data_IF_690036725442
#
_entry.id   IF_690036725442
#
_cell.length_a   1.000
_cell.length_b   1.000
_cell.length_c   1.000
_cell.angle_alpha   90.00
_cell.angle_beta   90.00
_cell.angle_gamma   90.00
#
_symmetry.space_group_name_H-M   'P 1'
#
loop_
_entity.id
_entity.type
_entity.pdbx_description
1 polymer ?
#
# COMPACT_ATOMS: atom_id res chain seq x y z
N UNK A 1 34.09 25.83 -9.89
CA UNK A 1 33.31 26.32 -9.33
C UNK A 1 32.08 25.99 -9.62
N UNK A 2 31.94 25.51 -10.70
CA UNK A 2 29.83 25.00 -11.40
C UNK A 2 30.03 23.78 -10.82
N UNK A 3 30.61 22.80 -10.60
CA UNK A 3 30.68 21.33 -9.73
C UNK A 3 29.78 21.45 -8.37
N UNK A 4 30.95 22.36 -7.80
CA UNK A 4 30.72 22.75 -5.89
C UNK A 4 29.49 23.68 -5.93
N UNK A 5 29.26 24.27 -7.02
CA UNK A 5 27.67 24.57 -6.64
C UNK A 5 26.17 23.69 -6.96
N UNK A 6 26.69 22.45 -7.49
CA UNK A 6 25.77 21.39 -8.19
C UNK A 6 25.74 20.62 -7.24
N UNK A 7 26.79 20.34 -6.29
CA UNK A 7 26.64 19.90 -5.18
C UNK A 7 26.03 20.33 -3.69
N UNK A 8 26.01 21.52 -4.26
CA UNK A 8 25.47 21.97 -2.71
C UNK A 8 23.95 22.37 -3.32
N UNK A 9 23.66 22.59 -4.28
CA UNK A 9 22.34 22.69 -4.79
C UNK A 9 21.50 20.90 -4.61
N UNK A 10 22.59 20.21 -4.80
CA UNK A 10 22.18 18.59 -4.77
C UNK A 10 21.96 18.21 -3.46
N UNK A 11 22.56 18.57 -2.12
CA UNK A 11 22.56 19.26 -0.75
C UNK A 11 21.43 19.41 -0.08
N UNK A 12 21.20 20.51 -0.46
CA UNK A 12 19.64 21.65 -0.12
C UNK A 12 18.52 21.19 -0.71
N UNK A 13 18.50 19.97 -1.59
CA UNK A 13 17.43 19.39 -1.98
C UNK A 13 17.25 18.18 -1.28
N UNK A 14 18.00 17.86 -0.45
CA UNK A 14 18.05 16.96 0.62
C UNK A 14 17.19 17.06 2.09
N UNK A 15 17.17 18.56 2.54
CA UNK A 15 17.28 19.02 2.97
C UNK A 15 15.35 19.20 3.65
N UNK A 16 14.95 17.59 3.30
CA UNK A 16 13.72 17.32 3.50
C UNK A 16 12.87 17.86 4.90
N UNK A 17 12.34 18.84 5.30
CA UNK A 17 11.63 19.42 6.23
C UNK A 17 11.12 17.88 7.00
N UNK A 18 11.27 17.74 8.32
CA UNK A 18 9.84 16.78 9.20
C UNK A 18 8.82 16.72 8.71
N UNK A 19 7.87 16.27 8.28
CA UNK A 19 6.53 16.35 8.00
C UNK A 19 6.12 15.06 8.65
N UNK A 20 4.81 15.12 9.57
CA UNK A 20 4.24 14.47 10.51
C UNK A 20 3.58 13.53 9.15
N UNK A 21 3.55 12.07 9.60
CA UNK A 21 3.12 11.47 8.17
C UNK A 21 1.22 11.24 8.29
N UNK A 22 1.03 11.03 7.79
CA UNK A 22 -0.53 11.50 8.04
C UNK A 22 -1.32 9.99 7.54
N UNK A 23 -1.14 9.62 6.94
CA UNK A 23 -1.48 7.84 6.41
C UNK A 23 -0.52 6.63 6.87
N UNK A 24 -1.16 5.83 6.77
CA UNK A 24 -1.03 4.48 7.42
C UNK A 24 0.73 4.02 6.21
N UNK A 25 1.65 3.52 7.20
CA UNK A 25 2.40 3.18 6.58
C UNK A 25 2.84 1.75 6.01
N UNK A 26 2.89 0.88 5.41
CA UNK A 26 3.07 -0.71 5.15
C UNK A 26 4.44 0.01 4.58
N UNK A 27 4.88 -1.78 5.16
CA UNK A 27 6.65 -1.95 4.24
C UNK A 27 6.39 -3.21 3.30
N UNK A 28 5.18 -3.89 3.47
CA UNK A 28 5.03 -5.29 2.84
C UNK A 28 4.02 -4.48 1.28
N UNK A 29 3.77 -3.12 0.96
CA UNK A 29 3.04 -2.59 -0.02
C UNK A 29 3.46 -3.27 -1.43
N UNK A 30 4.01 -3.90 -1.79
CA UNK A 30 4.68 -4.40 -3.06
C UNK A 30 4.42 -5.99 -2.81
N UNK A 31 3.40 -7.08 -1.88
CA UNK A 31 2.67 -7.84 -1.46
C UNK A 31 0.95 -7.47 -1.81
N UNK A 32 1.02 -6.56 -1.38
CA UNK A 32 -0.37 -6.32 -1.61
C UNK A 32 -0.75 -4.30 -2.15
N UNK A 33 -0.12 -4.28 -3.02
CA UNK A 33 -0.13 -2.88 -3.63
C UNK A 33 -2.27 -2.50 -4.03
N UNK A 34 -2.71 -3.42 -3.86
CA UNK A 34 -3.90 -2.93 -3.65
C UNK A 34 -4.54 -1.62 -2.24
N UNK A 35 -3.81 -1.62 -1.45
CA UNK A 35 -3.52 -0.92 -0.07
C UNK A 35 -3.50 1.17 -0.79
N UNK A 36 -2.37 0.96 -2.07
CA UNK A 36 -1.60 2.26 -2.34
C UNK A 36 -2.56 2.73 -3.56
N UNK A 37 -3.40 1.75 -4.68
CA UNK A 37 -3.91 2.23 -5.80
C UNK A 37 -5.35 0.73 -5.89
N UNK A 38 -6.03 1.63 -6.35
CA UNK A 38 -7.71 1.25 -6.30
C UNK A 38 -7.31 0.55 -7.65
N UNK A 39 -6.54 0.89 -8.94
CA UNK A 39 -6.52 0.49 -10.10
C UNK A 39 -6.09 -1.00 -10.11
N UNK A 40 -5.65 -1.71 -8.94
CA UNK A 40 -5.36 -2.63 -8.54
C UNK A 40 -6.30 -3.86 -8.35
N UNK A 41 -7.52 -3.23 -8.01
CA UNK A 41 -8.51 -4.52 -7.34
C UNK A 41 -8.66 -5.71 -8.72
N UNK A 42 -8.88 -7.31 -8.24
CA UNK A 42 -9.03 -7.56 -9.31
C UNK A 42 -8.04 -7.71 -10.41
N UNK A 43 -6.76 -7.25 -10.43
CA UNK A 43 -6.29 -6.99 -11.77
C UNK A 43 -5.74 -8.32 -12.03
N UNK A 44 -5.41 -9.43 -11.08
CA UNK A 44 -4.46 -10.59 -11.27
C UNK A 44 -5.77 -11.65 -11.71
N UNK A 45 -6.84 -11.27 -11.63
CA UNK A 45 -7.47 -12.08 -12.18
C UNK A 45 -8.34 -13.55 -10.87
N UNK A 46 -7.66 -13.69 -9.61
CA UNK A 46 -8.33 -14.30 -8.80
C UNK A 46 -8.87 -13.50 -7.90
N UNK A 47 -9.04 -14.39 -6.98
CA UNK A 47 -9.63 -13.52 -5.58
C UNK A 47 -8.40 -13.69 -4.57
N UNK A 48 -8.33 -12.67 -4.00
CA UNK A 48 -7.07 -11.99 -3.00
C UNK A 48 -8.01 -11.84 -1.71
N UNK A 49 -7.54 -12.30 -0.53
CA UNK A 49 -7.72 -11.72 1.23
C UNK A 49 -6.04 -11.32 1.77
N UNK A 50 -6.64 -10.37 2.51
CA UNK A 50 -4.76 -10.11 3.22
C UNK A 50 -5.42 -9.66 4.68
N UNK A 51 -4.73 -10.05 5.61
CA UNK A 51 -4.31 -9.60 6.74
C UNK A 51 -2.97 -9.00 6.97
N UNK A 52 -3.21 -7.62 7.69
CA UNK A 52 -2.13 -6.58 7.71
C UNK A 52 -1.97 -6.43 9.21
N UNK A 53 -0.88 -6.83 10.23
CA UNK A 53 -0.70 -6.19 11.60
C UNK A 53 0.63 -5.40 11.39
N UNK A 54 0.82 -4.03 11.77
CA UNK A 54 2.30 -3.57 11.80
C UNK A 54 2.63 -2.79 13.17
N UNK A 55 3.37 -3.05 13.81
CA UNK A 55 3.48 -2.58 15.21
C UNK A 55 5.19 -1.46 14.60
N UNK A 56 4.71 -0.29 15.17
CA UNK A 56 5.92 0.40 14.93
C UNK A 56 6.77 1.04 16.17
N UNK A 57 8.30 0.76 16.53
CA UNK A 57 8.67 1.89 17.17
C UNK A 57 8.43 0.54 18.41
N UNK A 58 8.47 -0.83 18.02
CA UNK A 58 8.37 -1.96 19.60
C UNK A 58 9.45 -1.53 20.58
N UNK A 59 8.67 -1.49 21.73
CA UNK A 59 9.35 -0.58 22.98
C UNK A 59 9.27 0.28 23.52
N UNK A 60 8.19 1.34 22.51
CA UNK A 60 7.62 2.92 23.16
C UNK A 60 6.20 2.35 22.86
N UNK A 61 5.83 3.10 24.21
CA UNK A 61 4.81 2.66 24.92
C UNK A 61 3.03 3.41 23.98
N UNK A 62 3.99 4.55 23.25
CA UNK A 62 2.87 5.50 22.19
C UNK A 62 3.22 4.86 20.75
N UNK A 63 4.18 3.54 20.24
CA UNK A 63 4.47 3.63 19.31
C UNK A 63 2.95 3.24 18.14
N UNK A 64 3.10 3.62 16.89
CA UNK A 64 2.08 3.34 16.07
C UNK A 64 1.66 1.93 15.52
N UNK A 65 0.70 1.79 15.77
CA UNK A 65 0.28 0.36 15.22
C UNK A 65 -0.83 0.44 14.02
N UNK A 66 -1.00 -0.59 13.52
CA UNK A 66 -1.58 -0.25 12.10
C UNK A 66 -2.21 -1.71 11.55
N UNK A 67 -3.93 -2.61 11.47
CA UNK A 67 -4.30 -3.60 11.33
C UNK A 67 -5.08 -3.11 10.20
N UNK A 68 -5.26 -4.11 8.86
CA UNK A 68 -6.13 -4.07 7.70
C UNK A 68 -6.23 -5.23 7.39
N UNK A 69 -7.49 -5.51 6.72
CA UNK A 69 -8.28 -6.57 6.33
C UNK A 69 -8.83 -6.07 5.01
N UNK A 70 -7.79 -6.87 4.35
CA UNK A 70 -8.55 -6.11 2.39
C UNK A 70 -8.93 -7.23 1.12
N UNK A 71 -9.98 -7.15 0.46
CA UNK A 71 -10.02 -8.49 -0.20
C UNK A 71 -10.14 -7.94 -1.38
N UNK A 72 -10.16 -8.66 -2.82
CA UNK A 72 -10.16 -8.40 -4.10
C UNK A 72 -10.57 -9.01 -4.78
N UNK A 73 -11.31 -9.03 -5.82
CA UNK A 73 -11.87 -10.05 -6.86
C UNK A 73 -12.38 -9.63 -7.89
N UNK A 74 -11.93 -10.13 -9.08
CA UNK A 74 -12.17 -10.19 -10.31
C UNK A 74 -13.56 -10.60 -10.92
N UNK A 75 -14.25 -10.05 -11.19
CA UNK A 75 -15.94 -10.52 -11.66
C UNK A 75 -15.78 -10.99 -13.23
N UNK A 76 -15.34 -12.51 -13.06
CA UNK A 76 -15.17 -13.12 -14.30
C UNK A 76 -16.75 -13.46 -15.12
N UNK A 77 -16.81 -12.94 -16.35
CA UNK A 77 -17.81 -13.41 -16.86
C UNK A 77 -17.52 -14.62 -17.23
N UNK A 78 -18.52 -15.65 -16.56
CA UNK A 78 -18.60 -16.95 -17.07
C UNK A 78 -19.36 -17.19 -18.09
N UNK A 79 -18.57 -17.26 -19.41
CA UNK A 79 -19.65 -17.69 -20.68
C UNK A 79 -19.63 -19.54 -21.15
N UNK A 80 -21.00 -19.75 -21.31
CA UNK A 80 -21.22 -21.07 -21.36
C UNK A 80 -20.61 -21.61 -22.49
N UNK A 81 -20.58 -20.29 -23.96
CA UNK A 81 -20.27 -20.84 -25.11
C UNK A 81 -18.98 -21.28 -25.35
N UNK A 82 -17.85 -20.93 -24.57
CA UNK A 82 -16.28 -21.12 -24.65
C UNK A 82 -15.94 -22.72 -24.10
N UNK A 83 -16.80 -23.28 -23.45
CA UNK A 83 -16.61 -24.97 -22.72
C UNK A 83 -16.50 -25.79 -24.08
N UNK A 84 -16.68 -25.68 -25.32
CA UNK A 84 -16.91 -26.20 -26.20
C UNK A 84 -15.98 -26.10 -27.28
N UNK A 85 -14.66 -24.97 -27.74
CA UNK A 85 -13.58 -25.24 -28.45
C UNK A 85 -12.81 -24.78 -27.91
N UNK A 86 -12.38 -25.10 -26.71
CA UNK A 86 -11.32 -25.33 -26.20
C UNK A 86 -10.33 -26.59 -26.45
N UNK A 87 -10.62 -27.40 -27.17
CA UNK A 87 -9.65 -28.44 -27.56
C UNK A 87 -8.51 -28.25 -28.64
N UNK A 88 -8.62 -26.92 -29.40
CA UNK A 88 -7.87 -27.38 -30.58
C UNK A 88 -6.60 -25.53 -30.83
N UNK A 89 -6.30 -25.29 -29.56
CA UNK A 89 -5.36 -23.80 -29.79
C UNK A 89 -4.09 -23.97 -29.42
N UNK A 90 -3.44 -24.52 -29.48
CA UNK A 90 -1.90 -24.86 -28.74
C UNK A 90 -1.21 -23.22 -28.62
N UNK A 91 -1.38 -22.67 -27.96
CA UNK A 91 -0.01 -21.47 -27.47
C UNK A 91 -1.06 -19.98 -27.79
N UNK A 92 -2.22 -20.00 -27.24
CA UNK A 92 -2.41 -18.31 -26.66
C UNK A 92 -2.64 -18.41 -25.68
N UNK A 93 -1.49 -17.54 -24.55
CA UNK A 93 -1.90 -16.89 -23.04
C UNK A 93 -3.42 -16.30 -22.98
N UNK A 94 -3.96 -17.41 -22.03
CA UNK A 94 -5.63 -16.69 -21.84
C UNK A 94 -5.28 -15.93 -21.00
N UNK A 95 -6.10 -15.10 -21.62
CA UNK A 95 -6.38 -13.93 -20.44
C UNK A 95 -7.56 -13.52 -19.50
N UNK A 96 -7.59 -12.90 -18.63
CA UNK A 96 -8.68 -13.31 -17.56
C UNK A 96 -9.76 -12.95 -18.01
N UNK A 97 -11.43 -13.50 -18.03
CA UNK A 97 -12.31 -13.19 -18.60
C UNK A 97 -13.42 -12.50 -18.09
N UNK A 98 -12.83 -11.29 -17.88
CA UNK A 98 -14.03 -9.97 -17.05
C UNK A 98 -13.09 -8.81 -17.12
N UNK A 99 -13.89 -7.60 -17.19
CA UNK A 99 -13.30 -6.15 -17.17
C UNK A 99 -13.14 -5.89 -16.15
N UNK A 100 -14.30 -6.41 -15.14
CA UNK A 100 -14.36 -5.20 -13.71
C UNK A 100 -13.45 -6.23 -12.29
N UNK A 101 -12.90 -5.72 -11.87
CA UNK A 101 -12.36 -5.89 -10.42
C UNK A 101 -13.49 -5.35 -9.63
N UNK A 102 -13.16 -5.67 -8.24
CA UNK A 102 -13.84 -5.45 -6.52
C UNK A 102 -12.86 -5.29 -5.82
N UNK A 103 -12.99 -4.84 -5.12
CA UNK A 103 -12.21 -5.07 -3.68
C UNK A 103 -12.93 -3.90 -2.29
N UNK A 104 -12.36 -4.42 -1.03
CA UNK A 104 -12.52 -3.96 -0.02
C UNK A 104 -11.84 -3.62 0.74
N UNK A 105 -11.55 -2.79 2.05
CA UNK A 105 -10.36 -2.63 2.64
C UNK A 105 -10.91 -2.32 4.16
N UNK A 106 -10.53 -2.60 5.16
CA UNK A 106 -11.10 -2.00 6.79
C UNK A 106 -9.76 -2.11 7.27
N UNK A 107 -9.26 -0.74 8.29
CA UNK A 107 -8.51 -0.90 8.82
C UNK A 107 -8.18 0.14 10.13
N UNK A 108 -7.79 -0.04 10.94
CA UNK A 108 -7.32 0.91 12.08
C UNK A 108 -6.51 0.84 12.41
N UNK A 109 -5.56 2.49 12.06
CA UNK A 109 -4.77 2.90 12.71
C UNK A 109 -4.47 3.69 13.73
N UNK A 110 -4.08 3.44 14.57
CA UNK A 110 -3.29 4.18 16.03
C UNK A 110 -2.26 4.88 16.16
N UNK A 111 -1.91 6.27 16.28
CA UNK A 111 -0.69 6.80 16.22
C UNK A 111 -0.80 7.90 17.23
N UNK A 112 -0.01 7.62 18.39
CA UNK A 112 -0.17 8.04 19.76
C UNK A 112 -1.82 7.86 20.53
N UNK A 113 -1.89 9.28 20.58
CA UNK A 113 -3.18 9.34 21.39
C UNK A 113 -4.56 9.46 20.05
N UNK A 114 -4.13 9.41 18.82
CA UNK A 114 -5.32 9.55 17.66
C UNK A 114 -5.27 7.72 16.93
N UNK A 115 -6.29 7.57 17.51
CA UNK A 115 -7.09 6.23 16.17
C UNK A 115 -8.10 7.28 14.74
N UNK A 116 -7.54 6.25 13.63
CA UNK A 116 -8.27 5.85 12.65
C UNK A 116 -9.03 4.62 12.73
N UNK A 117 -10.20 4.64 12.63
CA UNK A 117 -10.40 3.55 12.39
C UNK A 117 -11.55 3.64 10.89
N UNK A 118 -11.35 3.02 9.73
CA UNK A 118 -12.26 3.17 8.17
C UNK A 118 -12.38 2.09 7.92
N UNK A 119 -13.20 2.10 5.77
CA UNK A 119 -13.07 1.02 5.43
C UNK A 119 -13.56 1.81 3.90
N UNK A 120 -13.03 1.40 3.06
CA UNK A 120 -13.04 1.61 1.58
C UNK A 120 -14.02 0.23 0.86
N UNK A 121 -14.53 0.80 -0.09
CA UNK A 121 -14.70 0.11 -0.92
C UNK A 121 -14.11 0.37 -2.72
N UNK A 122 -14.08 -0.37 -3.63
CA UNK A 122 -13.11 -0.22 -4.41
C UNK A 122 -14.01 -1.12 -6.14
N UNK A 123 -13.70 -0.23 -7.01
CA UNK A 123 -14.24 -0.23 -8.10
C UNK A 123 -13.04 0.02 -9.28
N UNK A 124 -12.62 -1.49 -10.42
CA UNK A 124 -11.73 -0.86 -11.18
C UNK A 124 -11.93 -1.54 -12.54
N UNK A 125 -11.69 -1.28 -13.48
CA UNK A 125 -11.74 -1.28 -14.94
C UNK A 125 -10.33 -1.69 -15.62
N UNK A 126 -10.23 -2.91 -15.77
CA UNK A 126 -9.37 -4.04 -16.75
C UNK A 126 -9.53 -3.75 -18.74
N UNK A 127 -8.85 -3.38 -19.58
CA UNK A 127 -8.72 -3.34 -20.26
C UNK A 127 -7.71 -3.83 -21.09
N UNK A 128 -7.41 -5.03 -22.05
CA UNK A 128 -6.42 -5.66 -22.52
C UNK A 128 -6.02 -4.95 -24.08
N UNK A 129 -5.07 -4.57 -24.19
CA UNK A 129 -4.88 -4.22 -25.51
C UNK A 129 -3.52 -4.88 -25.79
N UNK A 130 -3.34 -5.84 -26.94
CA UNK A 130 -2.52 -6.72 -27.11
C UNK A 130 -1.53 -7.49 -25.82
N UNK A 131 -0.83 -7.48 -25.12
CA UNK A 131 -0.14 -8.21 -23.87
C UNK A 131 0.08 -6.89 -22.87
N UNK A 132 -0.40 -5.87 -23.24
CA UNK A 132 -0.54 -4.94 -21.77
C UNK A 132 -2.07 -4.80 -21.36
N UNK A 133 -1.82 -4.80 -20.00
CA UNK A 133 -3.38 -4.65 -19.26
C UNK A 133 -3.43 -3.11 -18.79
N UNK A 134 -4.55 -2.42 -19.17
CA UNK A 134 -4.67 -1.07 -18.54
C UNK A 134 -5.32 -1.07 -17.59
N UNK A 135 -5.69 -0.58 -16.23
CA UNK A 135 -6.76 -0.51 -15.43
C UNK A 135 -6.89 0.91 -14.68
N UNK A 136 -7.79 1.06 -14.67
CA UNK A 136 -8.37 2.19 -14.00
C UNK A 136 -9.29 1.95 -12.87
N UNK A 137 -9.74 2.51 -11.36
CA UNK A 137 -9.59 2.35 -10.47
C UNK A 137 -10.06 3.16 -9.84
N UNK A 138 -11.80 3.20 -9.02
CA UNK A 138 -11.64 4.55 -7.92
C UNK A 138 -12.47 3.64 -7.01
N UNK A 139 -12.19 4.47 -5.29
CA UNK A 139 -12.73 3.94 -4.24
C UNK A 139 -13.31 5.05 -3.53
N UNK A 140 -14.18 4.53 -2.47
CA UNK A 140 -15.09 5.18 -1.83
C UNK A 140 -14.83 4.71 -0.44
N UNK A 141 -14.59 5.92 0.33
CA UNK A 141 -14.11 5.43 1.77
C UNK A 141 -14.26 6.14 2.73
N UNK A 142 -14.79 5.59 3.91
CA UNK A 142 -15.18 6.82 5.04
C UNK A 142 -14.73 6.24 6.48
N UNK A 143 -14.23 6.94 6.83
CA UNK A 143 -13.49 6.83 8.69
C UNK A 143 -13.36 7.73 9.42
N UNK A 144 -13.61 7.34 10.87
CA UNK A 144 -13.79 7.84 12.16
C UNK A 144 -12.14 8.45 12.23
N UNK A 145 -12.51 9.56 13.06
CA UNK A 145 -11.15 10.03 13.97
C UNK A 145 -11.64 9.80 15.48
N UNK A 146 -10.64 9.45 16.46
CA UNK A 146 -11.03 9.46 17.80
C UNK A 146 -9.62 10.01 18.30
N UNK A 147 -9.53 10.83 19.40
CA UNK A 147 -8.81 11.50 20.06
C UNK A 147 -8.34 10.55 21.30
N UNK A 148 -7.80 9.63 21.67
CA UNK A 148 -7.98 9.18 22.99
C UNK A 148 -6.92 9.93 23.91
N UNK A 149 -6.90 10.99 24.62
CA UNK A 149 -6.50 11.77 25.28
C UNK A 149 -7.00 11.61 26.81
N UNK A 150 -6.37 10.79 27.86
CA UNK A 150 -6.61 10.38 29.20
C UNK A 150 -6.23 11.67 29.67
N UNK A 151 -7.30 12.07 30.68
CA UNK A 151 -7.06 13.17 31.55
C UNK A 151 -5.91 14.05 32.49
N UNK A 152 -5.22 12.47 32.53
CA UNK A 152 -3.87 12.34 33.50
C UNK A 152 -2.45 12.50 32.23
N UNK A 153 -2.92 12.92 30.89
CA UNK A 153 -1.96 13.42 29.98
C UNK A 153 -1.99 14.38 30.00
N UNK A 154 -2.89 15.28 30.33
CA UNK A 154 -2.83 16.76 30.68
C UNK A 154 -2.52 17.79 31.65
N UNK A 155 -1.42 18.55 31.45
CA UNK A 155 -1.25 19.27 32.81
C UNK A 155 -1.71 19.95 33.19
N UNK A 156 -3.21 20.57 33.27
CA UNK A 156 -4.33 21.06 33.77
C UNK A 156 -6.01 20.39 34.22
N UNK A 157 -5.19 19.33 33.52
CA UNK A 157 -6.72 18.19 33.68
C UNK A 157 -7.86 18.50 32.78
N UNK A 158 -8.10 19.72 32.12
CA UNK A 158 -8.82 19.84 30.77
C UNK A 158 -8.47 20.86 30.03
N UNK A 159 -8.20 20.34 28.98
CA UNK A 159 -8.41 21.11 27.73
C UNK A 159 -9.40 20.96 27.16
N UNK A 160 -10.17 22.09 27.02
CA UNK A 160 -11.54 22.47 26.14
C UNK A 160 -11.34 22.09 24.61
N UNK A 161 -10.26 22.40 23.86
CA UNK A 161 -10.08 22.15 22.90
C UNK A 161 -9.90 20.57 22.63
N UNK A 162 -10.29 19.58 23.46
CA UNK A 162 -10.50 18.30 23.39
C UNK A 162 -11.71 17.86 23.37
N UNK A 163 -12.72 18.63 24.44
CA UNK A 163 -13.56 18.26 24.87
C UNK A 163 -15.14 18.25 23.49
N UNK A 164 -14.75 18.31 22.75
CA UNK A 164 -15.33 18.70 21.43
C UNK A 164 -14.98 17.78 20.08
N UNK A 165 -14.10 16.70 20.53
CA UNK A 165 -14.07 15.89 18.92
C UNK A 165 -15.55 14.81 19.45
N UNK A 166 -16.22 14.89 18.12
CA UNK A 166 -17.15 14.36 17.87
C UNK A 166 -16.86 13.40 17.41
N UNK A 167 -16.80 12.02 17.14
CA UNK A 167 -16.91 10.96 16.45
C UNK A 167 -17.82 10.87 15.09
N UNK A 168 -17.01 11.59 14.15
CA UNK A 168 -17.98 11.98 12.48
C UNK A 168 -17.06 11.36 11.99
N UNK A 169 -17.96 10.70 10.82
CA UNK A 169 -17.65 9.96 9.74
C UNK A 169 -17.34 10.35 8.91
N UNK A 170 -15.85 10.31 7.96
CA UNK A 170 -15.30 11.59 7.26
C UNK A 170 -15.29 10.75 5.78
N UNK A 171 -16.08 11.08 4.54
CA UNK A 171 -16.26 10.41 3.79
C UNK A 171 -14.76 10.72 2.83
N UNK A 172 -14.20 10.10 2.00
CA UNK A 172 -13.08 10.19 1.22
C UNK A 172 -13.27 9.63 -0.20
N UNK A 173 -12.18 9.94 -0.96
CA UNK A 173 -12.52 8.95 -2.64
C UNK A 173 -10.70 8.63 -2.82
N UNK A 174 -10.31 7.73 -3.65
CA UNK A 174 -9.10 7.72 -4.02
C UNK A 174 -9.56 7.01 -5.81
N UNK A 175 -8.17 7.52 -6.44
CA UNK A 175 -8.61 7.07 -7.94
C UNK A 175 -6.67 6.61 -8.12
N UNK A 176 -7.01 5.50 -8.80
CA UNK A 176 -5.49 5.08 -9.63
C UNK A 176 -5.74 4.62 -10.76
N UNK A 177 -4.71 4.50 -11.60
CA UNK A 177 -3.89 3.98 -13.05
C UNK A 177 -3.02 3.02 -12.90
N UNK A 178 -2.94 2.05 -13.85
CA UNK A 178 -1.97 1.37 -13.39
C UNK A 178 -1.75 0.25 -14.97
N UNK A 179 -0.84 -0.02 -15.51
CA UNK A 179 -0.19 -0.09 -16.54
C UNK A 179 0.50 -1.70 -16.42
N UNK A 180 0.26 -2.28 -16.77
CA UNK A 180 1.21 -3.82 -16.36
C UNK A 180 0.99 -4.86 -17.49
N UNK A 181 2.40 -5.34 -17.65
CA UNK A 181 2.73 -6.30 -19.00
C UNK A 181 3.18 -7.86 -17.91
N UNK A 182 4.00 -8.58 -19.12
CA UNK A 182 4.00 -9.87 -18.92
C UNK A 182 5.63 -9.89 -17.39
N UNK A 183 6.16 -8.40 -17.73
CA UNK A 183 7.31 -8.47 -16.96
C UNK A 183 7.66 -7.02 -16.38
N UNK A 184 6.76 -6.35 -16.10
CA UNK A 184 6.80 -5.09 -15.73
C UNK A 184 5.41 -4.25 -15.04
N UNK A 185 5.54 -3.48 -14.51
CA UNK A 185 4.06 -2.30 -13.86
C UNK A 185 4.49 -1.14 -13.74
N UNK A 186 3.82 -0.24 -13.67
CA UNK A 186 3.73 0.96 -13.71
C UNK A 186 2.55 1.79 -13.12
N UNK A 187 2.14 2.51 -12.09
CA UNK A 187 1.06 2.74 -11.77
C UNK A 187 1.14 4.41 -11.05
N UNK A 188 -0.06 5.27 -11.06
CA UNK A 188 -0.40 5.94 -10.63
C UNK A 188 -1.72 6.24 -9.68
N UNK A 189 -1.55 6.39 -8.71
CA UNK A 189 -2.60 6.63 -7.27
C UNK A 189 -2.95 8.37 -6.94
N UNK A 190 -3.85 8.45 -6.52
CA UNK A 190 -4.24 9.50 -6.00
C UNK A 190 -5.29 9.48 -4.74
N UNK A 191 -5.12 9.87 -3.09
CA UNK A 191 -5.64 9.64 -2.49
C UNK A 191 -5.79 10.78 -1.29
N UNK A 192 -6.93 10.22 -0.18
CA UNK A 192 -7.52 11.70 0.28
C UNK A 192 -7.84 12.64 -0.42
N UNK A 193 -8.57 12.35 -1.88
CA UNK A 193 -8.93 13.55 -2.77
C UNK A 193 -10.08 14.88 -2.25
N UNK A 194 -10.63 14.57 -1.21
CA UNK A 194 -11.89 15.28 -0.55
C UNK A 194 -11.06 16.24 0.23
N UNK A 195 -9.79 16.24 1.11
CA UNK A 195 -9.08 17.08 1.82
C UNK A 195 -10.24 17.08 3.16
N UNK A 196 -10.68 16.32 3.42
CA UNK A 196 -11.83 16.70 4.48
C UNK A 196 -10.69 17.12 6.01
N UNK A 197 -11.27 18.71 6.55
CA UNK A 197 -11.02 19.05 7.59
C UNK A 197 -11.89 18.81 8.75
N UNK A 198 -10.65 18.11 9.28
CA UNK A 198 -11.37 17.53 10.94
C UNK A 198 -11.07 18.33 12.00
N UNK A 199 -12.32 18.89 12.56
CA UNK A 199 -11.86 19.87 13.45
C UNK A 199 -11.94 19.12 14.84
N UNK A 200 -11.27 20.33 16.16
CA UNK A 200 -10.75 19.46 16.89
C UNK A 200 -11.23 20.30 18.00
N UNK A 201 -12.57 19.83 19.00
CA UNK A 201 -12.62 20.91 19.64
C UNK A 201 -14.25 21.95 19.60
N UNK A 202 -13.61 22.88 19.93
CA UNK A 202 -15.22 24.06 19.85
C UNK A 202 -14.13 24.95 18.88
N UNK A 203 -13.18 24.65 18.43
CA UNK A 203 -12.26 25.91 18.02
C UNK A 203 -13.12 26.47 16.81
N UNK A 204 -12.36 27.55 15.75
CA UNK A 204 -12.74 28.06 14.43
C UNK A 204 -12.52 26.89 13.18
N UNK A 205 -12.88 27.26 12.10
CA UNK A 205 -12.72 26.56 11.09
C UNK A 205 -11.22 26.57 10.71
N UNK A 206 -10.29 27.38 11.48
CA UNK A 206 -8.82 28.00 11.03
C UNK A 206 -7.86 26.72 12.22
N UNK A 207 -8.39 26.78 13.02
CA UNK A 207 -8.05 24.98 14.14
C UNK A 207 -8.22 23.50 13.29
N UNK A 208 -8.93 23.51 12.14
CA UNK A 208 -9.71 22.26 12.23
C UNK A 208 -7.98 21.67 11.37
N UNK A 209 -7.18 20.51 11.29
CA UNK A 209 -6.19 19.32 10.69
C UNK A 209 -6.65 19.51 9.56
N UNK A 210 -6.51 19.31 8.62
CA UNK A 210 -6.82 19.26 7.01
C UNK A 210 -6.21 18.29 6.48
N UNK A 211 -6.44 17.01 6.08
CA UNK A 211 -5.78 15.74 5.13
C UNK A 211 -5.38 16.15 4.51
N UNK A 212 -4.16 16.26 3.83
CA UNK A 212 -3.36 16.25 2.76
C UNK A 212 -3.52 15.14 1.38
N UNK A 213 -3.53 15.53 0.05
CA UNK A 213 -3.60 14.70 -0.87
C UNK A 213 -2.17 14.10 -0.97
N UNK A 214 -2.12 12.75 -1.36
CA UNK A 214 -1.11 11.91 -1.43
C UNK A 214 -0.90 11.21 -2.97
N UNK A 215 0.03 11.51 -3.59
CA UNK A 215 0.23 10.84 -4.93
C UNK A 215 1.43 9.77 -4.39
N UNK A 216 0.84 8.49 -5.17
CA UNK A 216 1.78 7.99 -5.12
C UNK A 216 1.89 7.14 -6.29
N UNK A 217 3.34 6.87 -7.07
CA UNK A 217 3.75 6.25 -8.29
C UNK A 217 4.45 5.41 -8.21
N UNK A 218 4.39 4.58 -8.53
CA UNK A 218 5.04 2.70 -8.41
C UNK A 218 5.28 2.29 -9.80
N UNK A 219 6.70 1.34 -10.15
CA UNK A 219 7.01 1.14 -11.22
C UNK A 219 7.89 0.14 -10.85
N UNK A 220 7.67 -1.00 -10.91
CA UNK A 220 8.91 -2.15 -11.15
C UNK A 220 8.93 -3.30 -12.37
N UNK A 221 9.77 -3.93 -12.08
CA UNK A 221 10.35 -4.60 -13.89
C UNK A 221 10.49 -6.56 -12.63
N UNK A 222 10.22 -7.51 -13.30
CA UNK A 222 10.12 -8.90 -13.20
C UNK A 222 10.75 -9.69 -14.33
N UNK A 223 12.47 -9.92 -13.21
CA UNK A 223 13.56 -10.99 -14.32
C UNK A 223 13.05 -12.41 -13.92
N UNK A 224 12.94 -12.99 -14.79
CA UNK A 224 12.92 -14.83 -14.43
C UNK A 224 13.04 -15.22 -15.78
N UNK A 225 14.12 -15.99 -15.39
CA UNK A 225 14.74 -16.84 -16.85
C UNK A 225 14.03 -18.02 -16.23
N UNK A 226 13.65 -18.46 -18.32
CA UNK A 226 12.77 -19.78 -17.96
C UNK A 226 13.08 -20.81 -17.42
N UNK A 227 14.41 -21.36 -16.79
CA UNK A 227 14.94 -22.47 -16.56
C UNK A 227 15.78 -22.59 -15.46
N UNK A 228 15.58 -21.41 -14.45
CA UNK A 228 15.91 -20.64 -13.57
C UNK A 228 14.92 -20.77 -12.43
N UNK A 229 14.94 -21.30 -11.35
CA UNK A 229 14.34 -21.29 -9.71
C UNK A 229 14.67 -20.04 -9.36
N UNK A 230 15.34 -19.34 -9.84
CA UNK A 230 15.35 -17.59 -9.30
C UNK A 230 14.72 -16.54 -10.06
N UNK A 231 13.65 -15.80 -9.24
CA UNK A 231 13.39 -14.61 -9.71
C UNK A 231 13.85 -13.27 -9.05
N UNK A 232 13.99 -12.52 -9.83
CA UNK A 232 14.21 -10.90 -9.19
C UNK A 232 13.40 -9.92 -9.52
N UNK A 233 13.05 -9.16 -8.46
CA UNK A 233 12.21 -8.15 -8.75
C UNK A 233 12.42 -6.69 -8.25
N UNK A 234 13.27 -5.62 -8.86
CA UNK A 234 13.81 -4.47 -8.85
C UNK A 234 12.45 -3.38 -8.74
N UNK A 235 11.98 -2.37 -7.59
CA UNK A 235 10.71 -1.54 -7.80
C UNK A 235 11.32 -0.47 -7.48
N UNK A 236 10.28 0.56 -7.63
CA UNK A 236 10.51 1.84 -6.66
C UNK A 236 9.14 2.30 -6.50
N UNK A 237 8.80 2.89 -5.54
CA UNK A 237 7.85 3.76 -4.71
C UNK A 237 7.89 5.36 -4.84
N UNK A 238 7.55 6.29 -5.22
CA UNK A 238 7.48 7.65 -4.92
C UNK A 238 5.89 8.08 -4.41
N UNK A 239 6.12 8.71 -3.24
CA UNK A 239 5.03 8.90 -2.60
C UNK A 239 4.84 10.50 -2.04
N UNK A 240 4.36 11.22 -2.62
CA UNK A 240 4.21 12.66 -2.45
C UNK A 240 3.16 13.73 -1.86
N UNK A 241 2.87 14.66 -1.14
CA UNK A 241 1.81 15.13 -1.16
C UNK A 241 1.82 16.64 -1.50
N UNK A 242 0.51 17.37 -1.55
CA UNK A 242 0.13 18.87 -1.79
C UNK A 242 1.56 19.95 -1.05
N UNK A 243 2.35 19.22 -0.05
CA UNK A 243 3.10 20.89 0.46
C UNK A 243 4.61 19.90 0.05
N UNK A 244 4.61 19.40 -0.70
CA UNK A 244 5.87 18.76 -1.47
C UNK A 244 6.97 18.11 -0.70
N UNK A 245 5.97 17.51 0.54
CA UNK A 245 6.93 16.36 0.97
C UNK A 245 6.89 14.92 0.62
N UNK A 246 8.05 14.31 0.32
CA UNK A 246 8.20 13.18 -0.52
C UNK A 246 8.95 12.31 -0.07
N UNK A 247 8.51 10.51 -0.32
CA UNK A 247 9.58 9.72 -0.25
C UNK A 247 9.68 8.90 -1.34
N UNK A 248 11.07 8.25 -1.12
CA UNK A 248 10.93 7.00 -2.39
C UNK A 248 11.80 6.20 -1.62
N UNK A 249 11.01 5.14 -1.99
CA UNK A 249 10.86 3.52 -1.39
C UNK A 249 11.88 3.22 -2.60
N UNK A 250 13.50 2.06 -3.00
CA UNK A 250 14.03 1.52 -3.89
C UNK A 250 13.96 0.08 -3.01
N UNK A 251 13.20 -0.76 -4.04
CA UNK A 251 13.03 -2.15 -3.74
C UNK A 251 13.88 -3.13 -4.42
N UNK A 252 13.98 -3.86 -3.74
CA UNK A 252 14.60 -5.22 -4.48
C UNK A 252 14.00 -6.46 -3.76
N UNK A 253 13.39 -7.72 -4.65
CA UNK A 253 12.72 -8.87 -4.29
C UNK A 253 13.38 -9.92 -5.18
N UNK A 254 13.72 -10.82 -4.37
CA UNK A 254 14.44 -11.95 -5.03
C UNK A 254 13.32 -13.45 -4.72
N UNK A 255 13.08 -13.83 -5.78
CA UNK A 255 12.29 -15.39 -5.61
C UNK A 255 12.98 -16.73 -5.55
N UNK A 256 12.83 -18.03 -4.90
CA UNK A 256 13.04 -19.09 -5.03
C UNK A 256 11.69 -20.11 -5.47
N UNK A 257 12.15 -20.37 -6.30
CA UNK A 257 10.91 -21.64 -6.76
C UNK A 257 9.56 -21.26 -7.00
N UNK A 258 9.73 -19.48 -7.04
CA UNK A 258 8.14 -18.88 -6.03
C UNK A 258 7.65 -19.38 -5.12
N UNK A 259 7.93 -19.97 -4.36
CA UNK A 259 7.51 -20.49 -3.10
C UNK A 259 7.97 -19.37 -2.20
N UNK A 260 9.40 -19.31 -2.08
CA UNK A 260 10.36 -18.39 -1.18
C UNK A 260 10.61 -16.87 -1.70
N UNK A 261 10.50 -16.10 -1.06
CA UNK A 261 11.20 -14.71 -1.50
C UNK A 261 11.65 -14.11 -0.12
N UNK A 262 12.40 -13.04 -0.34
CA UNK A 262 13.54 -12.12 0.27
C UNK A 262 13.44 -10.92 -0.63
N UNK A 263 13.67 -9.55 0.29
CA UNK A 263 13.50 -8.04 0.10
C UNK A 263 13.91 -7.89 0.81
N UNK A 264 14.88 -6.70 0.31
CA UNK A 264 15.46 -5.43 0.82
C UNK A 264 14.69 -4.06 0.41
N UNK A 265 14.26 -3.18 1.31
CA UNK A 265 14.04 -1.68 0.59
C UNK A 265 14.91 -0.78 1.41
N UNK A 266 15.11 0.65 0.53
CA UNK A 266 15.71 1.69 1.07
C UNK A 266 14.90 2.74 1.15
N UNK A 267 14.44 3.45 2.54
CA UNK A 267 13.73 4.32 2.57
C UNK A 267 13.84 5.65 2.50
N UNK A 268 13.91 6.36 1.53
CA UNK A 268 14.66 7.94 2.01
C UNK A 268 14.08 8.58 3.19
N UNK A 269 12.89 8.25 3.53
CA UNK A 269 12.69 9.29 4.98
C UNK A 269 13.24 8.50 6.56
N UNK A 270 14.23 7.67 6.15
CA UNK A 270 15.67 7.33 7.21
C UNK A 270 15.13 5.94 7.70
N UNK A 271 14.77 4.67 6.42
CA UNK A 271 14.74 3.69 7.03
C UNK A 271 14.91 2.51 6.29
N UNK A 272 16.00 1.45 6.53
CA UNK A 272 16.51 0.11 5.93
C UNK A 272 15.04 -0.99 6.47
N UNK A 273 14.48 -1.55 5.21
CA UNK A 273 13.35 -2.38 5.34
C UNK A 273 13.95 -3.41 4.65
N UNK A 274 13.82 -4.73 5.91
CA UNK A 274 14.11 -6.29 5.25
C UNK A 274 13.00 -7.17 5.11
N UNK A 275 12.57 -7.90 4.22
CA UNK A 275 11.57 -8.67 4.04
C UNK A 275 11.36 -9.94 3.42
N UNK A 276 10.63 -10.93 4.27
CA UNK A 276 11.26 -12.63 3.75
C UNK A 276 9.52 -13.03 3.94
N UNK A 277 9.20 -14.17 3.32
CA UNK A 277 7.79 -14.71 2.93
C UNK A 277 8.19 -15.70 2.50
N UNK A 278 6.88 -16.78 2.37
CA UNK A 278 6.75 -17.95 1.52
C UNK A 278 5.27 -18.49 1.09
N UNK A 279 5.03 -18.82 0.45
CA UNK A 279 3.50 -19.15 -0.83
C UNK A 279 3.45 -20.58 -0.27
N UNK A 280 2.43 -21.26 0.47
CA UNK A 280 2.10 -22.53 0.79
C UNK A 280 1.01 -22.93 0.21
N UNK A 281 0.58 -23.51 -0.69
CA UNK A 281 -0.71 -23.95 -1.66
C UNK A 281 -1.36 -22.46 -1.96
N UNK A 282 -2.68 -21.98 -1.40
CA UNK A 282 -3.45 -21.05 -1.60
C UNK A 282 -2.95 -19.80 -0.55
N UNK A 283 -2.54 -20.30 0.24
CA UNK A 283 -1.32 -19.21 1.60
C UNK A 283 -0.41 -18.36 1.33
N UNK A 284 -0.52 -17.14 1.65
CA UNK A 284 0.99 -16.51 1.52
C UNK A 284 1.19 -15.80 3.30
N UNK A 285 3.01 -15.78 3.47
CA UNK A 285 2.77 -15.56 4.58
C UNK A 285 3.77 -14.20 4.50
N UNK A 286 4.00 -13.40 4.95
CA UNK A 286 5.17 -12.09 5.14
C UNK A 286 5.56 -11.92 6.33
N UNK A 287 7.08 -11.87 6.27
CA UNK A 287 7.66 -10.76 8.12
C UNK A 287 7.87 -9.81 7.45
N UNK A 288 8.15 -8.51 7.47
CA UNK A 288 9.17 -7.30 7.41
C UNK A 288 9.72 -6.33 8.61
N UNK A 289 10.64 -6.22 8.66
CA UNK A 289 11.08 -5.91 10.10
C UNK A 289 12.00 -3.97 9.29
N UNK A 290 11.81 -3.48 10.03
CA UNK A 290 12.22 -1.82 9.90
C UNK A 290 12.96 -1.59 10.80
N UNK A 291 13.92 -0.78 9.82
CA UNK A 291 15.28 -0.27 11.14
C UNK A 291 15.12 1.48 10.25
N UNK A 292 15.22 1.68 11.30
CA UNK A 292 15.02 3.56 10.74
C UNK A 292 16.31 3.91 11.61
N UNK A 293 16.71 5.16 10.64
CA UNK A 293 17.80 6.12 11.32
C UNK A 293 17.67 7.53 11.91
N UNK A 294 18.76 7.95 12.52
CA UNK A 294 18.11 9.19 13.31
C UNK A 294 17.76 8.83 14.89
N UNK A 295 16.93 10.25 15.18
CA UNK A 295 17.04 10.19 16.42
C UNK A 295 15.99 8.76 17.47
N UNK A 296 14.76 8.04 16.22
CA UNK A 296 13.69 7.29 16.94
C UNK A 296 14.35 6.47 17.41
N UNK A 297 15.60 5.83 16.72
CA UNK A 297 16.20 4.38 17.29
C UNK A 297 16.45 4.74 18.08
N UNK A 298 16.50 5.80 19.13
CA UNK A 298 17.46 5.96 20.46
C UNK A 298 16.40 5.59 21.32
N UNK A 299 14.95 5.61 21.04
CA UNK A 299 14.00 5.65 21.75
C UNK A 299 13.78 4.15 21.82
N UNK A 300 13.31 3.48 20.59
CA UNK A 300 12.85 2.54 20.01
C UNK A 300 13.58 1.36 19.32
N UNK A 301 14.48 0.93 20.10
CA UNK A 301 15.54 -0.05 19.75
C UNK A 301 15.42 -1.27 18.84
N UNK A 302 14.08 -1.95 19.43
CA UNK A 302 13.10 -2.76 18.75
C UNK A 302 13.10 -2.68 16.86
N UNK A 303 13.18 -1.61 16.44
CA UNK A 303 12.47 -1.20 14.86
C UNK A 303 10.72 -1.13 15.29
N UNK A 304 10.21 -1.48 14.02
CA UNK A 304 9.05 -1.90 13.32
C UNK A 304 8.96 -3.08 12.78
N UNK A 305 8.01 -3.98 13.25
CA UNK A 305 7.46 -5.20 12.37
C UNK A 305 5.81 -5.48 11.95
N UNK A 306 6.04 -5.45 10.80
CA UNK A 306 4.84 -5.83 10.14
C UNK A 306 4.83 -7.41 9.60
N UNK A 307 3.37 -8.03 9.49
CA UNK A 307 3.06 -9.56 9.48
C UNK A 307 1.74 -9.38 8.85
N UNK A 308 2.20 -9.99 7.55
CA UNK A 308 1.23 -10.68 6.61
C UNK A 308 0.55 -11.63 6.37
N UNK A 309 -0.67 -12.04 6.41
CA UNK A 309 -1.16 -13.00 5.53
C UNK A 309 -2.10 -12.81 5.21
N UNK A 310 -1.90 -13.93 3.78
CA UNK A 310 -2.88 -13.52 2.29
C UNK A 310 -3.19 -15.18 2.02
N UNK A 311 -4.38 -15.14 1.30
CA UNK A 311 -5.25 -16.03 0.75
C UNK A 311 -5.33 -15.66 -0.90
N UNK A 312 -4.75 -16.73 -1.61
CA UNK A 312 -5.56 -16.48 -3.20
C UNK A 312 -6.35 -17.71 -3.66
N UNK A 313 -7.82 -17.13 -3.84
CA UNK A 313 -8.77 -17.85 -4.18
C UNK A 313 -8.99 -18.36 -5.80
N UNK A 314 -9.38 -19.41 -6.38
CA UNK A 314 -9.75 -19.37 -7.79
C UNK A 314 -8.69 -20.05 -8.70
N UNK A 315 -9.53 -21.38 -9.34
CA UNK A 315 -8.56 -21.70 -10.47
C UNK A 315 -7.83 -21.13 -11.33
N UNK A 316 -8.04 -19.89 -11.78
CA UNK A 316 -6.83 -19.03 -12.28
C UNK A 316 -5.65 -18.82 -11.81
N UNK A 317 -5.90 -18.81 -10.71
CA UNK A 317 -4.32 -18.70 -9.63
C UNK A 317 -3.25 -20.10 -10.52
N UNK A 318 -4.11 -21.41 -10.24
CA UNK A 318 -3.06 -22.32 -10.65
C UNK A 318 -2.77 -22.59 -12.24
N UNK A 319 -3.58 -21.81 -13.26
CA UNK A 319 -3.48 -21.99 -14.62
C UNK A 319 -2.59 -21.04 -15.37
N UNK A 320 -2.81 -19.92 -14.25
CA UNK A 320 -1.87 -18.88 -15.09
C UNK A 320 -0.61 -18.43 -14.05
N UNK A 321 0.34 -19.44 -14.22
CA UNK A 321 1.82 -19.42 -13.77
C UNK A 321 2.28 -17.74 -14.18
N UNK A 322 2.27 -16.99 -14.97
CA UNK A 322 2.63 -16.09 -15.04
C UNK A 322 1.64 -14.99 -14.12
N UNK A 323 0.77 -14.90 -13.76
CA UNK A 323 -0.22 -13.76 -13.35
C UNK A 323 0.12 -14.03 -11.78
N UNK A 324 0.88 -15.27 -11.03
CA UNK A 324 1.37 -15.84 -9.72
C UNK A 324 3.11 -14.52 -9.90
N UNK A 325 3.42 -13.93 -10.46
CA UNK A 325 4.77 -13.38 -10.84
C UNK A 325 4.44 -11.73 -10.39
N UNK A 326 3.92 -11.87 -8.98
CA UNK A 326 3.74 -10.41 -9.34
C UNK A 326 3.47 -10.75 -7.36
#
# INVERSE_FOLDING_TARGET
MRLRIAILLGIMLLAGGVSAQQQPVYSQYMMNPFLINPAIAGYQGYTDFNLIGREQWLGYSEGPSTYALSGQTRILRTSYRNRSRVIRSRSRRRRPSGRVGVGGLIYTDNNGAMSRTGFQGTYAYHIYARDIQYSAGISLSAFQFKANVSGDDLYDGRDPSLDGIRPGYSPDANVGFLVSGDFFYAGLSATNLFQNAIQFGGGTAETAYRLLRHYNVIAGYKYQERRSDYGFEPSIMLAFTERLSWTLDINFKAYYKEDYWAGISYRTAGAVVTMFGMNYQNFYFGYAFDYGFGDIPTIAKLGSHEIMIGMRLGDSARRYRWLNRF
#
